data_IF_674285705746
#
_entry.id   IF_674285705746
#
_cell.length_a   1.000
_cell.length_b   1.000
_cell.length_c   1.000
_cell.angle_alpha   90.00
_cell.angle_beta   90.00
_cell.angle_gamma   90.00
#
_symmetry.space_group_name_H-M   'P 1'
#
loop_
_entity.id
_entity.type
_entity.pdbx_description
1 polymer ?
#
# COMPACT_ATOMS: atom_id res chain seq x y z
N UNK A 1 12.95 2.15 -4.14
CA UNK A 1 13.87 0.83 -5.20
C UNK A 1 12.67 -0.26 -4.34
N UNK A 2 12.36 -0.42 -3.53
CA UNK A 2 11.39 -2.00 -2.98
C UNK A 2 10.08 -1.57 -3.85
N UNK A 3 9.47 -0.42 -4.17
CA UNK A 3 7.93 -0.13 -4.50
C UNK A 3 8.91 -0.86 -6.22
N UNK A 4 9.30 -0.29 -6.64
CA UNK A 4 9.96 -0.48 -8.26
C UNK A 4 10.24 -2.27 -8.56
N UNK A 5 10.86 -2.66 -7.35
CA UNK A 5 11.47 -4.25 -7.37
C UNK A 5 10.09 -5.04 -7.25
N UNK A 6 9.27 -4.75 -6.64
CA UNK A 6 7.80 -5.67 -6.10
C UNK A 6 7.39 -5.44 -7.43
N UNK A 7 6.97 -4.05 -8.00
CA UNK A 7 6.17 -3.79 -9.07
C UNK A 7 6.23 -4.66 -10.28
N UNK A 8 8.44 -4.80 -10.53
CA UNK A 8 9.02 -5.52 -11.57
C UNK A 8 8.33 -7.01 -11.84
N UNK A 9 8.45 -7.16 -10.02
CA UNK A 9 8.34 -8.75 -9.90
C UNK A 9 6.73 -9.19 -10.00
N UNK A 10 5.73 -8.52 -9.53
CA UNK A 10 4.56 -8.89 -10.16
C UNK A 10 3.71 -8.69 -11.43
N UNK A 11 4.47 -7.34 -12.53
CA UNK A 11 4.42 -7.52 -13.58
C UNK A 11 4.80 -8.64 -14.43
N UNK A 12 6.18 -9.40 -14.42
CA UNK A 12 6.26 -10.17 -15.02
C UNK A 12 5.51 -11.53 -14.51
N UNK A 13 5.07 -11.63 -13.11
CA UNK A 13 4.13 -13.41 -13.07
C UNK A 13 2.82 -13.27 -13.76
N UNK A 14 2.64 -12.13 -14.06
CA UNK A 14 1.03 -11.16 -14.57
C UNK A 14 1.57 -11.50 -16.18
N UNK A 15 2.57 -11.39 -16.55
CA UNK A 15 2.66 -11.45 -18.23
C UNK A 15 2.75 -12.81 -18.62
N UNK A 16 2.77 -14.05 -17.72
CA UNK A 16 3.49 -15.15 -17.57
C UNK A 16 1.78 -16.05 -17.22
N UNK A 17 1.09 -15.41 -17.26
CA UNK A 17 -0.55 -16.38 -16.54
C UNK A 17 -1.35 -16.42 -17.96
N UNK A 18 -2.04 -17.63 -17.97
CA UNK A 18 -2.44 -18.31 -18.85
C UNK A 18 -4.08 -17.18 -19.37
N UNK A 19 -4.24 -16.20 -19.09
CA UNK A 19 -5.44 -15.19 -19.68
C UNK A 19 -4.45 -14.16 -20.39
N UNK A 20 -3.32 -14.31 -20.48
CA UNK A 20 -2.52 -13.23 -21.25
C UNK A 20 -2.21 -13.90 -22.80
N UNK A 21 -1.68 -15.25 -22.47
CA UNK A 21 -1.73 -16.06 -23.92
C UNK A 21 -3.16 -16.17 -24.46
N UNK A 22 -4.24 -16.30 -23.66
CA UNK A 22 -6.00 -16.29 -24.58
C UNK A 22 -6.05 -14.72 -25.09
N UNK A 23 -5.59 -13.42 -24.29
CA UNK A 23 -5.55 -12.16 -24.95
C UNK A 23 -4.74 -11.66 -26.26
N UNK A 24 -3.21 -12.54 -26.38
CA UNK A 24 -2.52 -12.77 -27.28
C UNK A 24 -3.31 -13.65 -28.14
N UNK A 25 -4.37 -14.76 -27.82
CA UNK A 25 -4.22 -16.18 -29.36
C UNK A 25 -5.67 -15.27 -30.08
N UNK A 26 -6.41 -13.74 -29.25
CA UNK A 26 -7.56 -13.17 -30.10
C UNK A 26 -6.90 -12.25 -30.98
N UNK A 27 -5.47 -12.13 -31.24
CA UNK A 27 -5.04 -10.85 -32.24
C UNK A 27 -5.13 -9.32 -31.39
N UNK A 28 -5.43 -9.31 -30.37
CA UNK A 28 -5.38 -7.71 -29.23
C UNK A 28 -3.55 -7.44 -29.59
N UNK A 29 -3.90 -5.99 -29.69
CA UNK A 29 -2.42 -5.49 -29.98
C UNK A 29 -1.37 -6.05 -28.54
N UNK A 30 -0.16 -6.02 -28.37
CA UNK A 30 0.21 -6.39 -27.57
C UNK A 30 0.33 -4.80 -26.20
N UNK A 31 0.02 -3.61 -26.78
CA UNK A 31 0.71 -2.52 -25.80
C UNK A 31 -1.49 -3.08 -25.14
N UNK A 32 -2.69 -2.66 -25.94
CA UNK A 32 -3.52 -2.63 -25.30
C UNK A 32 -3.42 -4.27 -24.19
N UNK A 33 -2.82 -5.09 -24.58
CA UNK A 33 -2.60 -6.28 -23.23
C UNK A 33 -2.19 -5.76 -22.16
N UNK A 34 -0.82 -4.87 -22.69
CA UNK A 34 0.08 -4.54 -21.47
C UNK A 34 -1.00 -3.68 -20.19
N UNK A 35 -1.75 -2.43 -21.32
CA UNK A 35 -2.53 -1.72 -19.94
C UNK A 35 -4.01 -2.17 -19.56
N UNK A 36 -4.54 -2.60 -20.00
CA UNK A 36 -5.73 -3.36 -20.32
C UNK A 36 -5.69 -4.60 -18.80
N UNK A 37 -4.94 -5.41 -19.06
CA UNK A 37 -4.97 -6.45 -18.17
C UNK A 37 -3.58 -6.31 -17.42
N UNK A 38 -2.71 -6.18 -18.47
CA UNK A 38 -1.14 -6.32 -17.22
C UNK A 38 -1.01 -5.62 -15.88
N UNK A 39 -1.53 -4.12 -16.07
CA UNK A 39 -1.10 -3.02 -14.93
C UNK A 39 -2.02 -3.14 -13.98
N UNK A 40 -3.63 -3.36 -14.58
CA UNK A 40 -4.76 -3.60 -13.72
C UNK A 40 -3.97 -4.58 -12.84
N UNK A 41 -3.76 -5.92 -13.20
CA UNK A 41 -3.79 -7.00 -11.99
C UNK A 41 -2.83 -7.14 -11.58
N UNK A 42 -1.37 -6.30 -11.85
CA UNK A 42 -0.50 -5.84 -11.42
C UNK A 42 -0.51 -5.34 -10.21
N UNK A 43 -1.46 -4.19 -10.28
CA UNK A 43 -1.56 -3.39 -9.49
C UNK A 43 -1.86 -3.43 -7.73
N UNK A 44 -2.70 -4.48 -8.19
CA UNK A 44 -3.35 -5.38 -6.91
C UNK A 44 -2.85 -5.29 -5.87
N UNK A 45 -1.65 -6.04 -6.12
CA UNK A 45 -0.49 -5.98 -5.40
C UNK A 45 0.31 -5.20 -4.71
N UNK A 46 0.90 -4.60 -5.66
CA UNK A 46 1.34 -3.01 -5.50
C UNK A 46 0.91 -2.36 -4.34
N UNK A 47 -0.71 -2.15 -4.37
CA UNK A 47 -1.46 -1.03 -3.46
C UNK A 47 -1.55 -1.72 -1.97
N UNK A 48 -1.48 -3.05 -2.26
CA UNK A 48 -1.84 -3.52 -0.58
C UNK A 48 -0.50 -3.70 0.23
N UNK A 49 0.84 -3.49 -0.56
CA UNK A 49 1.79 -3.27 -0.21
C UNK A 49 2.35 -1.93 -0.14
N UNK A 50 1.75 -0.64 -0.50
CA UNK A 50 2.21 0.27 -0.53
C UNK A 50 1.28 0.97 1.00
N UNK A 51 -0.34 0.32 1.76
CA UNK A 51 -0.66 0.91 2.77
C UNK A 51 0.49 1.08 3.73
N UNK A 52 0.69 0.46 4.28
CA UNK A 52 1.92 -0.01 5.24
C UNK A 52 3.02 0.64 4.91
N UNK A 53 3.35 1.16 3.48
CA UNK A 53 4.75 1.66 3.65
C UNK A 53 4.71 3.09 3.89
N UNK A 54 3.36 3.84 3.14
CA UNK A 54 2.57 4.93 3.76
C UNK A 54 2.60 5.15 5.10
N UNK A 55 2.02 4.31 6.08
CA UNK A 55 1.73 4.61 7.13
C UNK A 55 3.12 4.75 8.03
N UNK A 56 4.14 3.83 7.18
CA UNK A 56 5.77 3.64 7.70
C UNK A 56 5.89 4.88 7.71
N UNK A 57 6.35 5.29 6.28
CA UNK A 57 6.90 6.47 6.07
C UNK A 57 6.57 7.73 6.90
N UNK A 58 5.03 8.11 7.15
CA UNK A 58 4.66 9.16 7.76
C UNK A 58 4.53 9.04 9.44
N UNK A 59 4.63 8.30 9.85
CA UNK A 59 5.24 7.44 11.28
C UNK A 59 6.76 7.75 11.28
N UNK A 60 7.38 7.96 10.44
CA UNK A 60 8.63 8.47 10.73
C UNK A 60 9.70 7.20 11.33
N UNK A 61 11.02 7.47 10.95
CA UNK A 61 12.15 6.74 11.35
C UNK A 61 12.89 7.55 12.45
N UNK A 62 12.38 6.82 13.71
CA UNK A 62 13.24 7.08 14.70
C UNK A 62 14.46 7.38 14.61
N UNK A 63 15.03 5.90 14.04
CA UNK A 63 16.41 6.24 13.98
C UNK A 63 17.18 7.54 12.90
N UNK A 64 16.57 7.81 11.60
CA UNK A 64 17.04 8.78 10.73
C UNK A 64 16.55 10.03 11.85
N UNK A 65 14.98 10.37 12.32
CA UNK A 65 14.58 11.87 13.44
C UNK A 65 15.89 11.87 14.15
N UNK A 66 16.43 10.74 14.93
CA UNK A 66 17.27 11.19 15.98
C UNK A 66 18.61 11.53 15.17
N UNK A 67 19.27 10.83 14.38
CA UNK A 67 20.40 11.30 13.57
C UNK A 67 20.65 12.68 12.71
N UNK A 68 19.50 13.04 12.39
CA UNK A 68 19.52 14.27 11.56
C UNK A 68 18.96 15.19 12.19
N UNK A 69 18.62 15.40 13.77
CA UNK A 69 18.12 16.19 14.64
C UNK A 69 16.33 16.61 13.81
N UNK A 70 15.92 16.20 13.33
CA UNK A 70 14.62 16.35 12.52
C UNK A 70 13.25 16.00 13.29
N UNK A 71 12.72 17.15 13.79
CA UNK A 71 11.69 16.67 14.76
C UNK A 71 10.35 15.97 13.97
N UNK A 72 10.12 14.98 14.85
CA UNK A 72 9.11 14.69 14.18
C UNK A 72 8.12 13.79 14.95
N UNK A 73 7.08 13.38 14.58
CA UNK A 73 6.10 12.30 15.32
C UNK A 73 6.73 11.17 15.84
N UNK A 74 8.01 10.90 15.57
CA UNK A 74 8.47 9.39 16.20
C UNK A 74 9.05 10.20 17.31
N UNK A 75 9.87 10.84 17.36
CA UNK A 75 11.13 11.56 17.95
C UNK A 75 10.23 11.83 19.39
N UNK A 76 8.60 12.49 19.15
CA UNK A 76 7.93 13.17 19.78
C UNK A 76 7.51 12.01 20.90
N UNK A 77 6.96 11.03 20.44
CA UNK A 77 6.39 9.58 21.00
C UNK A 77 7.65 9.14 21.74
N UNK A 78 9.10 8.89 21.71
CA UNK A 78 9.87 8.72 22.21
C UNK A 78 10.40 9.31 23.08
N UNK A 79 10.31 10.15 23.44
CA UNK A 79 10.28 11.68 24.48
C UNK A 79 9.16 11.36 25.55
N UNK A 80 7.80 11.49 25.16
CA UNK A 80 6.56 10.98 25.75
C UNK A 80 6.71 9.36 27.14
N UNK A 81 7.40 8.98 26.04
CA UNK A 81 7.32 7.44 26.46
C UNK A 81 8.72 8.04 27.92
N UNK A 82 10.20 8.37 27.58
CA UNK A 82 11.04 8.49 28.55
C UNK A 82 10.68 9.59 30.08
N UNK A 83 9.74 10.52 29.66
CA UNK A 83 8.85 11.22 30.71
C UNK A 83 7.67 10.89 31.12
N UNK A 84 7.59 9.34 30.87
CA UNK A 84 6.41 9.44 31.10
C UNK A 84 5.15 9.98 31.18
N UNK A 85 4.81 10.74 29.46
CA UNK A 85 3.88 11.64 29.68
C UNK A 85 2.35 10.56 29.06
N UNK A 86 1.96 9.96 30.00
CA UNK A 86 1.07 9.32 29.51
C UNK A 86 -0.17 9.64 28.26
N UNK A 87 -0.62 11.31 28.81
CA UNK A 87 -1.23 11.47 27.65
C UNK A 87 -0.87 11.75 26.37
N UNK A 88 -0.06 12.02 26.54
CA UNK A 88 0.92 12.63 25.23
C UNK A 88 1.06 10.80 24.75
N UNK A 89 1.05 9.48 24.92
CA UNK A 89 1.71 8.71 24.88
C UNK A 89 0.00 7.89 23.89
N UNK A 90 -0.97 8.36 24.73
CA UNK A 90 -2.10 7.72 24.50
C UNK A 90 -2.75 8.68 23.60
N UNK A 91 -2.80 9.68 22.86
CA UNK A 91 -2.76 10.61 21.91
C UNK A 91 -2.34 10.33 20.90
N UNK A 92 -1.04 10.22 20.84
CA UNK A 92 -0.13 9.83 19.84
C UNK A 92 -0.65 8.09 19.09
N UNK A 93 -1.18 7.54 20.29
CA UNK A 93 -1.45 5.83 20.25
C UNK A 93 -2.71 6.02 19.05
N UNK A 94 -3.98 6.70 19.94
CA UNK A 94 -4.34 6.86 19.08
C UNK A 94 -4.42 7.67 17.26
N UNK A 95 -3.65 8.68 17.77
CA UNK A 95 -3.83 8.90 16.19
C UNK A 95 -3.18 8.10 15.64
N UNK A 96 -1.92 7.22 15.18
CA UNK A 96 -1.46 6.46 14.59
C UNK A 96 -2.35 5.05 14.32
N UNK A 97 -3.18 4.86 15.24
CA UNK A 97 -4.38 4.08 15.23
C UNK A 97 -5.44 4.07 14.23
N UNK A 98 -5.89 5.40 13.92
CA UNK A 98 -7.07 5.96 13.46
C UNK A 98 -6.45 6.45 11.95
N UNK A 99 -5.01 6.73 12.08
CA UNK A 99 -4.40 6.78 10.72
C UNK A 99 -4.07 6.14 9.87
N UNK A 100 -3.66 4.51 10.71
CA UNK A 100 -3.42 3.31 10.06
C UNK A 100 -5.00 3.04 9.62
N UNK A 101 -5.87 2.91 10.40
CA UNK A 101 -6.88 2.43 9.77
C UNK A 101 -8.07 3.38 8.43
N UNK A 102 -7.57 4.69 8.59
CA UNK A 102 -8.06 5.35 7.38
C UNK A 102 -6.81 4.91 6.15
N UNK A 103 -5.96 4.95 6.06
CA UNK A 103 -5.18 4.24 5.60
C UNK A 103 -5.47 2.86 4.41
N UNK A 104 -5.90 2.24 5.29
CA UNK A 104 -6.02 0.84 5.10
C UNK A 104 -8.00 0.63 4.12
N UNK A 105 -8.44 1.69 5.07
CA UNK A 105 -9.72 2.03 4.40
C UNK A 105 -9.76 2.31 2.94
N UNK A 106 -8.53 3.51 2.63
CA UNK A 106 -8.41 4.23 1.62
C UNK A 106 -8.23 3.07 0.47
N UNK A 107 -7.40 2.35 0.75
CA UNK A 107 -6.50 0.93 -0.33
C UNK A 107 -7.66 0.04 -0.40
N UNK A 108 -8.62 -0.03 0.51
CA UNK A 108 -9.58 -1.26 0.32
C UNK A 108 -10.57 -0.35 -0.84
N UNK A 109 -10.85 1.02 -1.19
CA UNK A 109 -11.22 1.78 -1.70
C UNK A 109 -11.09 1.85 -3.24
N UNK A 110 -9.04 1.60 -3.12
CA UNK A 110 -8.71 1.53 -4.45
C UNK A 110 -8.79 0.21 -5.02
N UNK A 111 -9.06 -0.83 -4.03
CA UNK A 111 -9.47 -2.17 -4.38
C UNK A 111 -10.74 -2.77 -5.28
N UNK A 112 -11.80 -1.77 -4.58
CA UNK A 112 -12.70 -1.56 -5.14
C UNK A 112 -12.74 -1.18 -6.64
N UNK A 113 -12.55 -0.34 -6.82
CA UNK A 113 -12.14 0.72 -8.13
C UNK A 113 -11.02 0.02 -9.07
N UNK A 114 -9.95 -0.96 -8.53
CA UNK A 114 -9.29 -1.34 -9.51
C UNK A 114 -9.73 -2.86 -9.79
N UNK A 115 -10.41 -3.50 -8.83
CA UNK A 115 -11.00 -4.95 -9.44
C UNK A 115 -12.96 -4.74 -8.97
N UNK A 116 -13.73 -4.58 -9.50
CA UNK A 116 -15.15 -4.74 -9.68
C UNK A 116 -15.63 -5.75 -9.30
N UNK A 117 -14.42 -6.65 -9.60
CA UNK A 117 -15.16 -8.33 -9.48
C UNK A 117 -15.31 -8.55 -7.57
N UNK A 118 -14.41 -7.82 -6.84
CA UNK A 118 -14.09 -7.88 -5.65
C UNK A 118 -15.24 -7.36 -4.48
N UNK A 119 -16.04 -6.68 -5.81
CA UNK A 119 -17.80 -6.16 -5.10
C UNK A 119 -18.20 -6.81 -5.49
N UNK A 120 -18.65 -8.03 -6.03
CA UNK A 120 -19.86 -8.79 -6.27
C UNK A 120 -19.44 -10.09 -5.37
N UNK A 121 -18.63 -10.35 -4.85
CA UNK A 121 -18.34 -11.49 -3.51
C UNK A 121 -18.85 -10.78 -2.33
N UNK A 122 -18.55 -9.67 -1.98
CA UNK A 122 -19.10 -9.22 -0.57
C UNK A 122 -20.50 -9.02 -0.88
N UNK A 123 -20.92 -8.94 -1.63
CA UNK A 123 -23.10 -8.76 -1.79
C UNK A 123 -23.21 -10.66 -1.68
N UNK A 124 -22.50 -11.56 -2.06
CA UNK A 124 -22.95 -12.87 -1.95
C UNK A 124 -23.19 -13.31 -0.31
N UNK A 125 -22.33 -12.61 0.82
CA UNK A 125 -22.54 -13.25 2.08
C UNK A 125 -23.76 -12.91 2.87
#
# INVERSE_FOLDING_TARGET
ATIARFTRSEMLEVLQQDYMLTARSKGVPNVKIIYKHAIRNALIPVITVLGPIVVSLLTGSLVIENIFAVPGIGSLFVDSIKVNDYTTIMGLTLFYSAFFVLTMLVVDLLYGIIDPRIRINARKV
#
